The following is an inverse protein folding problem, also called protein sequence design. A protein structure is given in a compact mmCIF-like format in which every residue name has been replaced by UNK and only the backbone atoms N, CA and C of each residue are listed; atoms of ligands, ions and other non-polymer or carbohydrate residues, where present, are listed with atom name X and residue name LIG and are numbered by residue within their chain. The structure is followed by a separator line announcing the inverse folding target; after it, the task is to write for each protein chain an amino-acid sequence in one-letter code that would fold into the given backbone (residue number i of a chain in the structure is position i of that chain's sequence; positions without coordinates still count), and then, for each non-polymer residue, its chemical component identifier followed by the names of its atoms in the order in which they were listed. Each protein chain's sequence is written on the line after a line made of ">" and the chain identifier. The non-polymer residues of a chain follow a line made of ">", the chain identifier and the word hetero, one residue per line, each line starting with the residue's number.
data_IF_527141523246
#
_entry.id   IF_527141523246
#
_cell.length_a   1.000
_cell.length_b   1.000
_cell.length_c   1.000
_cell.angle_alpha   90.00
_cell.angle_beta   90.00
_cell.angle_gamma   90.00
#
_symmetry.space_group_name_H-M   'P 1'
#
loop_
_entity.id
_entity.type
_entity.pdbx_description
1 polymer ?
#
# COMPACT_ATOMS: atom_id res chain seq x y z
N UNK A 1 17.31 -14.85 20.53
CA UNK A 1 15.85 -14.39 21.79
C UNK A 1 14.93 -14.60 20.52
N UNK A 2 14.17 -15.41 21.00
CA UNK A 2 12.39 -15.76 20.07
C UNK A 2 11.65 -14.60 20.57
N UNK A 3 11.89 -13.81 19.45
CA UNK A 3 10.85 -12.65 19.58
C UNK A 3 9.25 -12.84 19.45
N UNK A 4 8.53 -13.23 20.13
CA UNK A 4 7.35 -13.40 19.83
C UNK A 4 6.50 -12.56 19.16
N UNK A 5 5.48 -12.82 18.34
CA UNK A 5 4.73 -11.90 17.32
C UNK A 5 4.14 -11.84 18.23
N UNK A 6 3.88 -10.19 17.14
CA UNK A 6 2.17 -9.55 18.19
C UNK A 6 1.12 -10.14 17.97
N UNK A 7 0.14 -9.96 18.62
CA UNK A 7 -0.90 -10.53 18.80
C UNK A 7 -2.16 -10.54 17.39
N UNK A 8 -2.06 -9.61 16.67
CA UNK A 8 -2.33 -9.65 15.15
C UNK A 8 -2.34 -10.73 14.24
N UNK A 9 -0.22 -10.91 14.20
CA UNK A 9 0.67 -11.75 13.20
C UNK A 9 0.70 -13.03 13.51
N UNK A 10 0.55 -13.59 15.13
CA UNK A 10 0.75 -14.25 16.10
C UNK A 10 -0.82 -15.68 15.32
N UNK A 11 -2.41 -14.55 15.40
CA UNK A 11 -3.52 -14.84 14.75
C UNK A 11 -3.37 -15.32 13.50
N UNK A 12 -2.17 -14.80 12.41
CA UNK A 12 -2.39 -15.01 11.10
C UNK A 12 -1.31 -16.36 10.79
N UNK A 13 -0.87 -16.29 12.01
CA UNK A 13 0.54 -17.60 11.59
C UNK A 13 -0.20 -18.47 12.29
N UNK A 14 -1.45 -19.08 12.66
CA UNK A 14 -1.65 -20.24 13.41
C UNK A 14 -2.17 -20.92 12.02
N UNK A 15 -1.38 -22.60 11.98
CA UNK A 15 -1.80 -23.76 11.12
C UNK A 15 -0.53 -23.38 10.03
N UNK A 16 0.62 -22.51 10.43
CA UNK A 16 2.15 -22.36 9.70
C UNK A 16 3.26 -23.12 10.04
N UNK A 17 3.42 -23.85 9.42
CA UNK A 17 4.77 -24.79 9.66
C UNK A 17 6.17 -24.31 9.54
N UNK A 18 6.51 -23.52 9.30
CA UNK A 18 7.74 -22.32 8.78
C UNK A 18 8.19 -21.71 9.48
N UNK A 19 9.62 -21.48 9.55
CA UNK A 19 9.92 -20.36 10.64
C UNK A 19 9.38 -18.93 10.01
N UNK A 20 9.43 -18.08 11.01
CA UNK A 20 8.56 -16.72 10.85
C UNK A 20 9.31 -15.80 9.50
N UNK A 21 10.71 -16.14 10.25
CA UNK A 21 12.00 -14.94 9.53
C UNK A 21 11.80 -15.74 7.91
N UNK A 22 11.85 -16.97 7.74
CA UNK A 22 11.69 -17.50 6.20
C UNK A 22 10.30 -17.05 5.35
N UNK A 23 9.08 -16.88 6.16
CA UNK A 23 7.83 -16.22 5.54
C UNK A 23 7.95 -14.84 5.60
N UNK A 24 8.13 -14.06 6.06
CA UNK A 24 8.48 -12.67 6.19
C UNK A 24 9.36 -12.09 5.42
N UNK A 25 10.69 -12.91 4.98
CA UNK A 25 11.27 -12.64 3.81
C UNK A 25 10.80 -12.93 2.70
N UNK A 26 10.90 -14.47 2.64
CA UNK A 26 9.69 -13.96 1.37
C UNK A 26 8.59 -13.16 0.90
N UNK A 27 7.63 -13.08 2.05
CA UNK A 27 6.38 -11.69 1.79
C UNK A 27 7.01 -10.43 1.67
N UNK A 28 8.42 -9.97 2.08
CA UNK A 28 8.63 -8.83 2.11
C UNK A 28 9.42 -8.84 0.32
N UNK A 29 10.24 -9.93 0.04
CA UNK A 29 10.49 -9.72 -1.17
C UNK A 29 9.31 -9.69 -2.50
N UNK A 30 8.50 -10.47 -2.20
CA UNK A 30 7.33 -10.56 -2.85
C UNK A 30 6.70 -9.14 -3.24
N UNK A 31 6.83 -8.07 -1.99
CA UNK A 31 6.15 -6.82 -2.07
C UNK A 31 7.15 -5.82 -2.45
N UNK A 32 8.22 -5.48 -2.05
CA UNK A 32 9.61 -5.36 -2.39
C UNK A 32 10.48 -5.14 -3.49
N UNK A 33 10.41 -6.24 -4.51
CA UNK A 33 10.57 -6.50 -5.72
C UNK A 33 9.97 -6.91 -6.94
N UNK A 34 10.30 -6.87 -7.89
CA UNK A 34 9.38 -6.97 -9.65
C UNK A 34 9.86 -8.63 -9.21
N UNK A 35 9.91 -9.13 -8.28
CA UNK A 35 9.49 -10.71 -8.38
C UNK A 35 8.53 -11.57 -8.43
N UNK A 36 8.29 -12.98 -9.76
CA UNK A 36 7.29 -13.65 -9.21
C UNK A 36 7.12 -14.74 -8.38
N UNK A 37 6.14 -15.25 -7.76
CA UNK A 37 5.82 -16.47 -6.76
C UNK A 37 7.19 -17.12 -7.26
N UNK A 38 7.25 -18.11 -8.11
CA UNK A 38 7.81 -18.84 -8.67
C UNK A 38 9.65 -18.33 -8.68
N UNK A 39 10.03 -16.84 -8.65
CA UNK A 39 11.68 -16.77 -8.86
C UNK A 39 11.32 -17.04 -7.14
N UNK A 40 10.66 -16.54 -6.18
CA UNK A 40 10.99 -16.87 -4.72
C UNK A 40 11.13 -18.26 -4.15
N UNK A 41 10.33 -19.49 -5.07
CA UNK A 41 10.47 -20.60 -4.78
C UNK A 41 11.95 -21.35 -5.02
N UNK A 42 12.26 -20.66 -6.42
CA UNK A 42 13.77 -20.88 -7.06
C UNK A 42 14.67 -20.13 -6.06
N UNK A 43 14.95 -18.86 -5.82
CA UNK A 43 15.77 -18.40 -4.93
C UNK A 43 15.70 -19.09 -3.19
N UNK A 44 14.68 -20.25 -3.17
CA UNK A 44 14.89 -20.45 -1.18
C UNK A 44 15.27 -21.82 -1.57
N UNK A 45 14.87 -22.47 -2.94
CA UNK A 45 15.33 -23.91 -3.01
C UNK A 45 17.03 -23.51 -3.25
N UNK A 46 17.38 -22.79 -4.03
CA UNK A 46 19.03 -22.67 -3.73
C UNK A 46 19.60 -22.39 -2.64
N UNK A 47 18.60 -22.02 -1.18
CA UNK A 47 18.86 -22.01 -0.02
C UNK A 47 18.49 -22.95 0.69
N UNK A 48 18.02 -24.34 0.21
CA UNK A 48 17.94 -25.47 0.72
C UNK A 48 16.72 -25.37 1.38
N UNK A 49 15.68 -24.39 1.28
CA UNK A 49 14.50 -24.31 1.52
C UNK A 49 13.53 -24.54 0.82
N UNK A 50 12.56 -26.07 0.74
CA UNK A 50 11.78 -26.23 -0.08
C UNK A 50 10.53 -25.70 0.23
N UNK A 51 9.90 -24.61 -0.94
CA UNK A 51 8.97 -24.26 -0.36
C UNK A 51 8.11 -24.24 -1.81
N UNK A 52 6.64 -24.37 -1.70
CA UNK A 52 6.03 -23.85 -3.20
C UNK A 52 5.39 -22.61 -3.30
N UNK A 53 5.42 -22.29 -4.30
CA UNK A 53 5.37 -20.58 -5.07
C UNK A 53 3.85 -20.55 -4.34
N UNK A 54 2.54 -21.13 -4.35
CA UNK A 54 1.36 -20.78 -3.72
C UNK A 54 1.27 -20.85 -2.09
N UNK A 55 2.30 -21.81 -1.84
CA UNK A 55 2.60 -21.08 -0.04
C UNK A 55 3.30 -20.15 0.61
N UNK A 56 3.91 -19.71 -0.76
CA UNK A 56 4.05 -18.21 -0.07
C UNK A 56 3.32 -17.05 -0.67
N UNK A 57 2.84 -17.22 -1.74
CA UNK A 57 1.16 -16.53 -1.99
C UNK A 57 0.44 -16.75 -0.68
N UNK A 58 -0.10 -17.81 -0.33
CA UNK A 58 -0.97 -17.80 1.22
C UNK A 58 -0.34 -17.03 2.05
N UNK A 59 0.87 -17.51 2.53
CA UNK A 59 1.73 -16.42 3.58
C UNK A 59 1.54 -14.75 2.94
N UNK A 60 1.66 -14.67 1.68
CA UNK A 60 1.09 -12.98 1.50
C UNK A 60 -0.11 -12.11 1.80
N UNK A 61 -1.32 -13.16 1.43
CA UNK A 61 -2.28 -12.91 2.01
C UNK A 61 -3.08 -13.00 3.13
N UNK A 62 -1.87 -13.63 4.04
CA UNK A 62 -2.64 -13.67 5.28
C UNK A 62 -2.03 -12.71 6.50
N UNK A 63 -0.48 -12.46 6.05
CA UNK A 63 0.15 -11.26 6.66
C UNK A 63 0.34 -10.08 6.15
N UNK A 64 0.28 -9.93 4.95
CA UNK A 64 -0.22 -8.44 4.47
C UNK A 64 -0.91 -7.50 5.11
N UNK A 65 -1.91 -8.15 5.53
CA UNK A 65 -3.05 -7.24 5.83
C UNK A 65 -3.03 -6.78 7.49
N UNK A 66 -2.70 -8.28 8.41
CA UNK A 66 -1.78 -7.87 9.52
C UNK A 66 -0.79 -6.87 9.86
N UNK A 67 0.26 -6.86 8.97
CA UNK A 67 1.24 -6.15 8.71
C UNK A 67 0.72 -4.75 8.54
N UNK A 68 -0.12 -4.33 7.69
CA UNK A 68 -0.85 -3.36 7.79
C UNK A 68 -1.51 -2.92 8.60
N UNK A 69 -1.93 -3.23 9.56
CA UNK A 69 -2.67 -2.86 10.05
C UNK A 69 -1.85 -2.32 11.63
N UNK A 70 -0.35 -3.18 11.64
CA UNK A 70 0.73 -2.89 12.56
C UNK A 70 1.36 -1.67 12.36
N UNK A 71 1.14 -1.23 10.83
CA UNK A 71 2.16 -0.19 10.49
C UNK A 71 1.12 1.25 11.06
N UNK A 72 -0.08 1.07 10.75
CA UNK A 72 -0.97 2.57 11.16
C UNK A 72 -1.08 3.05 12.36
N UNK A 73 -0.66 2.54 13.40
CA UNK A 73 0.19 3.66 14.42
C UNK A 73 1.33 4.50 14.04
N UNK A 74 2.31 3.77 14.14
CA UNK A 74 3.60 3.83 13.25
C UNK A 74 3.90 4.95 12.34
N UNK A 75 2.82 5.00 11.23
CA UNK A 75 3.03 5.59 10.36
C UNK A 75 2.77 7.40 10.68
N UNK A 76 3.91 7.78 10.04
CA UNK A 76 4.29 9.01 10.15
C UNK A 76 3.19 10.54 9.80
N UNK A 77 3.10 11.55 10.60
CA UNK A 77 1.76 12.47 9.88
C UNK A 77 2.06 12.96 8.34
N UNK A 78 1.10 13.26 7.49
CA UNK A 78 1.39 13.79 6.14
C UNK A 78 1.22 14.97 6.21
N UNK A 79 1.37 15.94 5.45
CA UNK A 79 1.20 17.21 5.14
C UNK A 79 -0.09 17.31 4.46
N UNK A 80 -0.39 18.54 4.92
CA UNK A 80 -1.92 19.44 4.42
C UNK A 80 -2.53 19.52 3.27
N UNK A 81 -1.35 19.70 2.34
CA UNK A 81 -1.79 19.66 0.72
C UNK A 81 -1.30 18.41 -0.64
N UNK A 82 -2.72 17.64 -0.62
CA UNK A 82 -2.78 16.43 -1.15
C UNK A 82 -2.52 16.70 -2.87
N UNK A 83 -1.94 15.80 -3.33
CA UNK A 83 -1.71 15.31 -4.72
C UNK A 83 -2.39 13.78 -5.09
N UNK A 84 -3.61 13.98 -5.80
CA UNK A 84 -4.30 12.89 -5.92
C UNK A 84 -4.95 12.22 -7.51
N UNK A 85 -4.37 11.29 -7.63
CA UNK A 85 -4.90 10.77 -9.13
C UNK A 85 -5.12 9.14 -8.97
N UNK A 86 -5.62 8.75 -10.22
CA UNK A 86 -6.09 7.40 -10.11
C UNK A 86 -5.03 6.84 -11.44
N UNK A 87 -4.39 5.16 -11.00
CA UNK A 87 -4.01 4.48 -11.86
C UNK A 87 -4.70 3.15 -12.48
N UNK A 88 -4.51 2.28 -12.94
CA UNK A 88 -5.28 1.14 -13.85
C UNK A 88 -3.84 -0.16 -13.09
N UNK A 89 -5.16 -0.85 -12.86
CA UNK A 89 -4.38 -2.34 -12.53
C UNK A 89 -5.50 -3.71 -13.28
N UNK A 90 -4.95 -4.27 -13.79
CA UNK A 90 -5.37 -5.17 -14.54
C UNK A 90 -5.86 -6.41 -13.39
N UNK A 91 -7.13 -6.82 -13.31
CA UNK A 91 -7.96 -7.92 -12.67
C UNK A 91 -8.48 -8.78 -13.49
N UNK A 92 -8.19 -10.01 -14.20
CA UNK A 92 -8.67 -10.99 -14.84
C UNK A 92 -8.80 -10.56 -16.13
N UNK A 93 -7.70 -9.61 -16.52
CA UNK A 93 -7.97 -9.09 -18.00
C UNK A 93 -8.87 -7.67 -18.13
N UNK A 94 -9.63 -7.01 -16.62
CA UNK A 94 -10.29 -6.12 -16.60
C UNK A 94 -9.22 -5.18 -16.23
N UNK A 95 -9.40 -4.17 -16.80
CA UNK A 95 -8.77 -2.69 -15.81
C UNK A 95 -10.06 -2.22 -15.01
N UNK A 96 -8.96 -2.14 -13.70
CA UNK A 96 -9.56 -1.53 -12.34
C UNK A 96 -8.74 -0.30 -11.52
N UNK A 97 -8.99 0.51 -10.52
CA UNK A 97 -8.76 1.47 -10.78
C UNK A 97 -8.04 1.49 -9.54
N UNK A 98 -6.83 2.13 -9.17
CA UNK A 98 -6.33 2.55 -7.97
C UNK A 98 -6.27 3.95 -7.89
N UNK A 99 -7.03 4.28 -6.60
CA UNK A 99 -6.67 5.93 -5.93
C UNK A 99 -5.84 5.68 -5.23
N UNK A 100 -5.43 7.36 -5.42
CA UNK A 100 -3.86 7.59 -4.74
C UNK A 100 -3.76 8.78 -4.49
N UNK A 101 -3.03 9.20 -3.38
CA UNK A 101 -2.65 10.41 -3.07
C UNK A 101 -1.07 10.68 -2.26
N UNK A 102 -0.36 11.65 -2.51
CA UNK A 102 0.83 11.93 -1.75
C UNK A 102 0.87 13.17 -1.41
N UNK A 103 1.55 13.84 -0.89
CA UNK A 103 1.10 14.95 0.20
C UNK A 103 2.37 15.79 -0.47
N UNK A 104 2.81 17.56 -0.61
CA UNK A 104 4.11 17.88 -1.26
C UNK A 104 5.33 17.51 -0.72
N UNK A 105 5.50 17.13 0.09
CA UNK A 105 7.29 16.24 0.32
C UNK A 105 6.70 14.57 -0.57
N UNK A 106 5.99 14.66 -0.86
CA UNK A 106 5.81 13.16 -1.84
C UNK A 106 5.77 11.45 -0.77
N UNK A 107 5.19 11.73 0.11
CA UNK A 107 4.42 11.40 1.29
C UNK A 107 3.24 10.41 0.94
N UNK A 108 3.51 9.39 0.76
CA UNK A 108 2.04 9.13 0.71
C UNK A 108 0.60 9.42 1.97
N UNK A 109 0.02 9.76 1.04
CA UNK A 109 -1.53 9.95 2.09
C UNK A 109 -2.32 8.61 2.33
N UNK A 110 -2.26 7.85 1.42
CA UNK A 110 -3.68 7.30 1.46
C UNK A 110 -3.58 6.39 -0.11
N UNK A 111 -3.78 5.04 -0.09
CA UNK A 111 -4.31 4.55 -1.76
C UNK A 111 -5.92 3.38 -1.54
N UNK A 112 -6.69 3.38 -2.35
CA UNK A 112 -8.19 3.06 -2.37
C UNK A 112 -8.11 1.92 -4.10
N UNK A 113 -8.01 0.65 -3.47
CA UNK A 113 -8.07 0.02 -4.76
C UNK A 113 -9.36 -0.58 -5.00
N UNK A 114 -10.70 0.38 -6.14
CA UNK A 114 -11.95 0.21 -6.74
C UNK A 114 -12.16 -0.34 -8.04
N UNK A 115 -12.80 -1.15 -8.13
CA UNK A 115 -13.57 -2.08 -9.35
C UNK A 115 -14.12 -0.64 -10.48
N UNK A 116 -15.02 0.22 -10.17
CA UNK A 116 -15.00 1.86 -11.03
C UNK A 116 -14.59 2.92 -10.12
N UNK A 117 -14.76 3.49 -11.38
CA UNK A 117 -14.26 5.22 -11.61
C UNK A 117 -15.25 5.80 -11.09
N UNK A 118 -16.22 6.18 -10.66
CA UNK A 118 -17.15 6.79 -10.45
C UNK A 118 -17.08 7.26 -8.75
N UNK A 119 -17.93 8.54 -9.11
CA UNK A 119 -18.24 9.38 -7.81
C UNK A 119 -18.04 9.06 -6.36
N UNK A 120 -18.86 7.86 -6.00
CA UNK A 120 -18.87 6.78 -4.96
C UNK A 120 -17.67 6.16 -4.33
N UNK A 121 -16.60 5.89 -5.48
CA UNK A 121 -15.42 5.16 -5.27
C UNK A 121 -14.45 6.80 -4.87
N UNK A 122 -14.96 7.52 -5.28
CA UNK A 122 -13.79 9.07 -5.01
C UNK A 122 -14.33 9.53 -3.74
N UNK A 123 -15.47 9.45 -3.60
CA UNK A 123 -16.01 10.25 -2.19
C UNK A 123 -15.64 9.10 -1.25
N UNK A 124 -15.40 7.74 -1.22
CA UNK A 124 -14.60 6.67 -0.12
C UNK A 124 -13.51 6.72 -0.23
N UNK A 125 -12.52 7.09 -0.74
CA UNK A 125 -11.19 7.39 -1.33
C UNK A 125 -11.24 8.24 -0.11
N UNK A 126 -11.25 9.84 -0.28
CA UNK A 126 -11.59 11.05 0.17
C UNK A 126 -11.71 10.56 1.85
N UNK A 127 -13.28 10.60 2.23
CA UNK A 127 -13.30 9.91 3.08
C UNK A 127 -12.55 9.17 4.26
N UNK A 128 -12.20 7.81 3.66
CA UNK A 128 -11.19 7.00 4.55
C UNK A 128 -10.01 7.95 4.31
N UNK A 129 -9.58 8.79 3.12
CA UNK A 129 -8.34 8.96 3.86
C UNK A 129 -8.41 10.46 4.42
N UNK A 130 -9.28 11.39 4.52
CA UNK A 130 -9.44 12.17 5.71
C UNK A 130 -9.55 11.32 7.20
N UNK A 131 -10.03 10.22 7.22
CA UNK A 131 -10.26 9.66 8.48
C UNK A 131 -8.88 9.13 9.31
N UNK A 132 -8.11 8.96 8.33
CA UNK A 132 -6.74 8.26 8.94
C UNK A 132 -5.87 9.21 9.25
N UNK A 133 -5.40 10.36 7.98
CA UNK A 133 -4.62 11.26 8.24
C UNK A 133 -5.35 13.13 8.46
N UNK A 134 -6.49 12.97 8.93
CA UNK A 134 -7.12 14.43 9.07
C UNK A 134 -7.29 15.32 7.72
N UNK A 135 -7.95 16.31 7.76
CA UNK A 135 -8.13 17.21 7.03
C UNK A 135 -7.36 18.30 5.85
N UNK A 136 -7.35 18.00 4.81
CA UNK A 136 -6.42 18.83 4.21
C UNK A 136 -6.48 20.58 3.96
N UNK A 137 -6.21 21.44 3.92
CA UNK A 137 -6.14 22.24 3.08
C UNK A 137 -6.35 22.66 1.78
N UNK A 138 -5.42 21.87 1.25
CA UNK A 138 -5.99 21.69 -0.33
C UNK A 138 -5.41 20.16 -0.98
N UNK A 139 -6.06 20.17 -2.26
CA UNK A 139 -6.52 18.45 -2.74
C UNK A 139 -6.56 19.30 -4.19
N UNK A 140 -5.18 18.77 -4.59
CA UNK A 140 -4.80 18.97 -5.96
C UNK A 140 -5.01 17.45 -7.04
N UNK A 141 -6.13 17.67 -7.81
CA UNK A 141 -6.30 16.65 -8.77
C UNK A 141 -6.52 16.68 -10.22
N UNK A 142 -5.79 15.55 -11.07
CA UNK A 142 -6.11 16.25 -12.56
C UNK A 142 -7.43 16.55 -12.56
N UNK A 143 -7.54 16.57 -14.39
CA UNK A 143 -9.60 17.00 -14.49
C UNK A 143 -10.25 15.59 -14.87
N UNK A 144 -9.89 14.59 -13.13
CA UNK A 144 -11.28 14.05 -13.25
C UNK A 144 -12.25 14.30 -13.02
N UNK A 145 -13.63 14.02 -13.36
CA UNK A 145 -14.83 14.41 -13.00
C UNK A 145 -15.58 13.79 -11.92
N UNK A 146 -15.04 13.07 -11.37
CA UNK A 146 -15.25 12.18 -10.86
C UNK A 146 -14.75 12.51 -9.19
N UNK A 147 -13.21 12.54 -9.20
CA UNK A 147 -12.71 13.20 -8.60
C UNK A 147 -13.11 14.81 -7.61
N UNK A 148 -13.24 15.35 -8.74
CA UNK A 148 -14.67 16.94 -8.65
C UNK A 148 -15.33 16.13 -7.94
N UNK A 149 -16.59 15.67 -7.94
CA UNK A 149 -17.74 15.32 -8.14
C UNK A 149 -17.44 15.02 -6.29
N UNK A 150 -16.66 14.10 -6.13
CA UNK A 150 -16.60 13.58 -4.82
C UNK A 150 -15.73 14.64 -4.20
N UNK A 151 -14.75 15.44 -4.21
CA UNK A 151 -14.66 16.43 -3.24
C UNK A 151 -15.83 17.49 -3.24
N UNK A 152 -16.39 17.97 -3.83
CA UNK A 152 -17.30 18.83 -3.81
C UNK A 152 -18.70 17.81 -2.83
N UNK A 153 -18.62 16.60 -3.09
CA UNK A 153 -19.72 16.30 -1.79
C UNK A 153 -19.04 16.34 -1.00
N UNK A 154 -17.92 16.14 -0.78
CA UNK A 154 -17.72 15.86 0.82
C UNK A 154 -17.49 17.54 1.36
N UNK A 155 -17.14 18.59 0.89
CA UNK A 155 -17.34 20.08 1.01
C UNK A 155 -18.43 20.39 1.53
N UNK A 156 -19.70 20.13 0.62
CA UNK A 156 -21.21 20.26 1.19
C UNK A 156 -21.41 19.82 2.62
N UNK A 157 -20.79 18.89 2.60
CA UNK A 157 -21.09 18.49 4.52
C UNK A 157 -20.29 19.49 5.27
N UNK A 158 -19.22 20.43 5.27
CA UNK A 158 -18.35 21.02 5.69
C UNK A 158 -18.91 22.39 5.77
N UNK A 159 -18.19 23.22 7.10
CA UNK A 159 -17.96 24.43 7.13
C UNK A 159 -17.24 24.78 6.61
N UNK A 160 -15.79 24.34 6.60
CA UNK A 160 -14.71 24.69 6.25
C UNK A 160 -14.32 24.21 5.11
N UNK A 161 -14.50 24.54 3.60
CA UNK A 161 -14.50 23.92 2.55
C UNK A 161 -13.03 23.63 2.21
N UNK A 162 -12.73 22.22 2.07
CA UNK A 162 -11.40 22.15 1.11
C UNK A 162 -11.08 22.90 -0.17
N UNK A 163 -9.89 23.39 -0.39
CA UNK A 163 -9.58 24.18 -1.16
C UNK A 163 -8.99 23.22 -2.71
N UNK A 164 -10.02 22.87 -3.49
CA UNK A 164 -9.86 22.03 -4.83
C UNK A 164 -8.92 22.57 -6.09
N UNK A 165 -8.16 22.11 -5.97
CA UNK A 165 -7.30 22.82 -7.63
C UNK A 165 -6.51 21.79 -8.59
N UNK A 166 -7.03 22.08 -9.94
CA UNK A 166 -6.91 21.00 -11.17
C UNK A 166 -5.55 21.86 -11.68
N UNK A 167 -4.79 21.43 -11.76
CA UNK A 167 -3.11 21.27 -12.47
C UNK A 167 -2.31 20.47 -13.26
N UNK A 168 -2.28 20.04 -13.84
CA UNK A 168 -1.92 19.38 -14.90
C UNK A 168 -0.20 19.21 -14.65
N UNK A 169 0.14 20.45 -14.20
CA UNK A 169 2.23 20.39 -13.92
C UNK A 169 2.34 19.95 -12.60
N UNK A 170 1.60 19.54 -11.91
CA UNK A 170 2.04 19.72 -10.62
C UNK A 170 1.35 17.94 -10.32
N UNK A 171 0.94 17.14 -11.12
CA UNK A 171 0.74 15.45 -10.87
C UNK A 171 2.14 14.72 -10.70
N UNK A 172 3.23 15.59 -11.42
CA UNK A 172 4.61 14.78 -11.13
C UNK A 172 4.38 13.82 -10.35
N UNK A 173 4.77 14.40 -9.02
CA UNK A 173 4.55 14.53 -7.71
C UNK A 173 3.82 12.54 -7.83
N UNK A 174 2.38 12.40 -7.53
CA UNK A 174 1.87 11.43 -7.83
C UNK A 174 2.26 10.39 -8.98
N UNK A 175 2.75 11.26 -9.99
CA UNK A 175 2.66 10.14 -10.68
C UNK A 175 4.13 9.41 -11.25
N UNK A 176 5.36 10.05 -10.26
CA UNK A 176 6.03 9.45 -9.91
C UNK A 176 6.01 8.36 -9.22
N UNK A 177 5.43 8.49 -7.85
CA UNK A 177 5.02 7.69 -7.21
C UNK A 177 4.25 6.26 -7.16
N UNK A 178 3.17 6.83 -8.10
CA UNK A 178 2.93 5.93 -9.36
C UNK A 178 3.82 4.28 -10.10
N UNK A 179 4.92 4.99 -10.45
CA UNK A 179 6.13 4.28 -11.34
C UNK A 179 6.38 3.49 -10.38
N UNK A 180 6.73 3.55 -8.98
CA UNK A 180 7.26 2.47 -8.06
C UNK A 180 6.72 0.78 -7.91
N UNK A 181 5.36 1.32 -7.79
CA UNK A 181 4.12 0.18 -8.01
C UNK A 181 4.10 -0.30 -9.32
N UNK A 182 3.82 0.49 -10.27
CA UNK A 182 4.01 -0.43 -11.97
C UNK A 182 5.00 -0.83 -11.78
N UNK A 183 6.50 -0.84 -11.39
CA UNK A 183 7.90 -1.62 -11.50
C UNK A 183 7.27 -2.96 -10.72
N UNK A 184 7.07 -3.14 -9.91
CA UNK A 184 6.57 -4.63 -9.20
C UNK A 184 5.51 -5.18 -9.63
N UNK A 185 4.20 -4.45 -9.82
CA UNK A 185 3.02 -5.17 -10.22
C UNK A 185 3.05 -5.53 -11.92
N UNK A 186 4.00 -4.78 -12.61
CA UNK A 186 4.27 -5.16 -14.08
C UNK A 186 4.35 -6.57 -14.90
N UNK A 187 5.50 -7.23 -13.99
CA UNK A 187 5.91 -8.79 -13.76
C UNK A 187 4.62 -9.61 -13.57
N UNK A 188 3.84 -9.47 -12.27
CA UNK A 188 3.27 -10.51 -12.13
C UNK A 188 1.76 -10.18 -13.47
N UNK A 189 1.83 -9.87 -14.74
CA UNK A 189 0.87 -9.84 -16.04
C UNK A 189 -0.98 -10.36 -15.31
N UNK A 190 -1.07 -8.93 -14.50
CA UNK A 190 -2.13 -8.58 -13.65
C UNK A 190 -2.62 -10.02 -12.41
N UNK A 191 -3.40 -9.14 -11.73
CA UNK A 191 -4.21 -10.56 -10.61
C UNK A 191 -5.54 -11.27 -11.25
N UNK A 192 -5.48 -12.41 -10.53
CA UNK A 192 -6.70 -13.37 -11.04
C UNK A 192 -7.72 -13.16 -9.91
N UNK A 193 -7.62 -12.66 -8.67
CA UNK A 193 -8.48 -11.90 -8.05
C UNK A 193 -8.94 -10.54 -7.42
N UNK A 194 -9.72 -9.85 -7.70
CA UNK A 194 -9.99 -9.01 -6.72
C UNK A 194 -9.21 -8.59 -5.37
N UNK A 195 -9.74 -9.22 -4.77
CA UNK A 195 -9.57 -9.54 -3.09
C UNK A 195 -7.71 -9.12 -2.90
N UNK A 196 -6.96 -10.82 -3.35
CA UNK A 196 -5.60 -10.76 -3.37
C UNK A 196 -4.64 -9.82 -4.33
N UNK A 197 -5.56 -9.00 -4.92
CA UNK A 197 -4.83 -7.80 -5.93
C UNK A 197 -5.02 -6.68 -4.49
N UNK A 198 -5.95 -6.55 -4.03
CA UNK A 198 -6.16 -5.47 -3.02
C UNK A 198 -5.19 -6.16 -1.55
N UNK A 199 -5.04 -7.22 -1.17
CA UNK A 199 -4.39 -7.39 -0.57
C UNK A 199 -2.57 -6.62 -0.76
N UNK A 200 -2.03 -7.39 -1.71
CA UNK A 200 -1.34 -7.67 -2.16
C UNK A 200 -0.80 -6.07 -2.96
N UNK A 201 -1.27 -4.87 -3.23
CA UNK A 201 -1.53 -3.64 -3.42
C UNK A 201 -0.99 -3.23 -2.46
N UNK A 202 -1.66 -3.66 -1.22
CA UNK A 202 -1.48 -2.69 0.41
C UNK A 202 -0.19 -3.42 0.58
N UNK A 203 0.46 -4.39 0.47
CA UNK A 203 1.36 -4.82 0.76
C UNK A 203 3.06 -4.01 0.01
N UNK A 204 2.53 -4.20 -1.43
CA UNK A 204 3.49 -3.35 -1.59
C UNK A 204 3.69 -1.77 -1.69
N UNK A 205 2.85 -1.21 -0.90
CA UNK A 205 2.07 0.30 -0.30
C UNK A 205 2.85 0.63 1.12
N UNK A 206 2.45 -0.64 1.94
CA UNK A 206 3.13 -0.74 3.20
C UNK A 206 4.89 -0.42 3.10
N UNK A 207 5.44 -1.47 1.79
CA UNK A 207 6.73 -1.74 2.02
C UNK A 207 7.22 -0.23 1.49
N UNK A 208 6.75 0.53 0.24
CA UNK A 208 6.89 1.65 -0.37
C UNK A 208 7.07 2.49 0.75
N UNK A 209 5.68 2.95 1.16
CA UNK A 209 5.69 3.90 2.60
C UNK A 209 7.49 3.70 3.73
N UNK A 210 7.28 2.55 3.97
CA UNK A 210 8.25 2.11 4.96
C UNK A 210 9.79 2.81 3.81
N UNK A 211 9.93 1.75 2.83
CA UNK A 211 11.70 2.59 2.02
C UNK A 211 11.55 4.06 2.20
N UNK A 212 9.89 5.02 2.09
CA UNK A 212 9.87 6.42 2.05
C UNK A 212 10.62 7.27 3.84
N UNK A 213 11.20 6.43 4.63
CA UNK A 213 10.74 6.45 5.85
C UNK A 213 9.67 7.10 6.75
N UNK A 214 8.14 6.95 6.00
CA UNK A 214 7.40 7.21 7.04
C UNK A 214 6.69 6.04 8.25
N UNK A 215 7.42 5.03 8.35
CA UNK A 215 7.63 4.36 9.37
C UNK A 215 8.25 5.29 10.76
N UNK A 216 7.38 5.65 12.06
CA UNK A 216 7.95 6.49 12.88
C UNK A 216 9.25 5.07 13.26
N UNK A 217 10.67 5.60 13.86
CA UNK A 217 11.73 4.74 14.78
C UNK A 217 11.53 5.56 16.42
N UNK A 218 11.60 4.59 17.13
CA UNK A 218 11.06 4.98 18.46
C UNK A 218 12.85 5.36 19.17
N UNK A 219 13.59 4.49 18.30
CA UNK A 219 15.18 4.30 19.35
C UNK A 219 16.18 4.68 19.07
N UNK A 220 16.12 5.86 18.09
CA UNK A 220 17.36 6.88 17.52
C UNK A 220 18.69 5.02 16.63
N UNK A 221 18.15 4.06 16.38
CA UNK A 221 19.06 3.19 15.86
C UNK A 221 18.56 3.44 14.19
N UNK A 222 19.65 3.62 13.61
CA UNK A 222 19.28 3.41 11.94
C UNK A 222 19.06 1.91 11.51
N UNK A 223 17.69 1.80 11.67
CA UNK A 223 17.03 0.42 11.10
C UNK A 223 16.95 0.33 9.49
N UNK A 224 17.48 -0.53 9.32
CA UNK A 224 17.26 -0.73 7.50
C UNK A 224 15.79 -0.87 7.41
N UNK A 225 15.81 -0.59 6.02
CA UNK A 225 13.82 -1.03 5.40
C UNK A 225 13.62 -2.13 5.64
N UNK A 226 14.45 -2.89 5.36
CA UNK A 226 14.24 -4.37 5.63
C UNK A 226 13.41 -4.75 7.16
N UNK A 227 14.51 -4.37 8.10
CA UNK A 227 14.65 -4.24 9.61
C UNK A 227 12.74 -3.69 10.08
N UNK A 228 12.54 -2.23 9.69
CA UNK A 228 11.01 -1.76 10.13
C UNK A 228 10.16 -2.78 9.49
N UNK A 229 10.54 -3.74 8.64
CA UNK A 229 9.21 -4.65 8.20
C UNK A 229 9.19 -5.16 8.78
N UNK A 230 10.00 -6.18 8.98
CA UNK A 230 10.11 -7.42 10.19
C UNK A 230 9.66 -6.76 11.48
N UNK A 231 9.75 -5.77 12.08
CA UNK A 231 9.60 -4.84 13.17
C UNK A 231 8.11 -5.20 13.42
N UNK A 232 7.35 -5.14 12.54
CA UNK A 232 5.72 -4.90 11.89
C UNK A 232 5.23 -6.11 12.48
N UNK A 233 6.14 -7.55 12.96
CA UNK A 233 5.24 -8.34 13.30
C UNK A 233 5.63 -8.87 14.05
N UNK A 234 6.42 -8.32 15.01
CA UNK A 234 7.05 -8.48 16.54
C UNK A 234 6.11 -7.73 17.20
#
# INVERSE_FOLDING_TARGET
>A
MINTPNATVSKALKRLHYPLDIMLTCVRWYVAYPLSLRHLEEMMSERAVSVDHSTVHRWAIKLLPALGKAFGPCKKKVGRSWRMDETYIKVKGEWKYLYWAVDKAGDTVDFLFCAKRDKAAARRYFEKAIAENGVPETVMIDKSGANLAGLNAINADREVPIKIRQSKYLNNVVEQDHRAIKRIVRPMLGFKSFRCARIILGGIELMHMIAKGQMKCDDGRHRSVAEQFYDLAK
#
